data_IF_504854055713
#
_entry.id   IF_504854055713
#
_cell.length_a   1.000
_cell.length_b   1.000
_cell.length_c   1.000
_cell.angle_alpha   90.00
_cell.angle_beta   90.00
_cell.angle_gamma   90.00
#
_symmetry.space_group_name_H-M   'P 1'
#
loop_
_entity.id
_entity.type
_entity.pdbx_description
1 polymer ?
#
# COMPACT_ATOMS: atom_id res chain seq x y z
N UNK A 1 58.07 -39.30 45.20
CA UNK A 1 56.99 -39.80 45.82
C UNK A 1 55.91 -38.54 45.70
N UNK A 2 54.76 -38.74 45.07
CA UNK A 2 54.09 -39.47 44.43
C UNK A 2 53.32 -39.08 43.00
N UNK A 3 52.96 -39.49 42.13
CA UNK A 3 52.19 -39.05 41.25
C UNK A 3 50.87 -39.57 41.34
N UNK A 4 49.65 -38.36 40.76
CA UNK A 4 48.75 -39.13 40.56
C UNK A 4 48.04 -38.43 39.68
N UNK A 5 48.03 -38.94 38.25
CA UNK A 5 47.56 -38.86 36.98
C UNK A 5 45.58 -39.62 37.29
N UNK A 6 44.51 -38.73 37.31
CA UNK A 6 43.51 -39.79 36.77
C UNK A 6 42.46 -39.08 35.98
N UNK A 7 42.77 -39.71 34.35
CA UNK A 7 41.65 -39.32 33.47
C UNK A 7 40.50 -39.81 33.48
N UNK A 8 39.46 -39.45 33.04
CA UNK A 8 37.96 -40.70 32.89
C UNK A 8 37.57 -39.56 32.05
N UNK A 9 37.60 -40.33 30.65
CA UNK A 9 36.79 -39.93 29.78
C UNK A 9 34.83 -40.62 30.18
N UNK A 10 34.28 -39.82 29.40
CA UNK A 10 32.68 -39.89 29.35
C UNK A 10 32.10 -39.56 28.33
N UNK A 11 31.69 -39.81 27.26
CA UNK A 11 30.67 -39.67 26.15
C UNK A 11 29.31 -39.77 26.35
N UNK A 12 28.97 -39.15 26.29
CA UNK A 12 27.24 -39.55 26.32
C UNK A 12 26.41 -39.85 24.66
N UNK A 13 26.47 -41.20 24.30
CA UNK A 13 25.04 -41.66 23.69
C UNK A 13 24.54 -40.73 22.71
N UNK A 14 24.64 -41.51 21.72
CA UNK A 14 23.72 -41.43 20.39
C UNK A 14 22.19 -42.40 20.63
N UNK A 15 21.17 -41.37 20.81
CA UNK A 15 19.87 -42.01 20.88
C UNK A 15 19.40 -41.85 19.83
N UNK A 16 18.69 -43.10 19.27
CA UNK A 16 18.00 -43.38 17.81
C UNK A 16 16.73 -42.53 17.70
N UNK A 17 16.68 -42.34 16.34
CA UNK A 17 15.37 -40.86 15.96
C UNK A 17 14.45 -41.86 15.48
N UNK A 18 12.95 -41.85 15.73
CA UNK A 18 12.07 -42.77 15.22
C UNK A 18 11.57 -42.21 14.14
N UNK A 19 11.79 -43.44 12.94
CA UNK A 19 10.93 -42.90 11.70
C UNK A 19 9.37 -42.53 12.10
N UNK A 20 9.05 -41.68 11.35
CA UNK A 20 7.63 -41.38 11.04
C UNK A 20 6.79 -42.11 9.96
N UNK A 21 5.63 -42.87 10.07
CA UNK A 21 4.95 -43.87 9.39
C UNK A 21 4.18 -42.69 8.01
N UNK A 22 3.42 -43.45 7.23
CA UNK A 22 2.83 -42.53 6.03
C UNK A 22 1.57 -42.48 6.28
N UNK A 23 1.17 -41.01 5.48
CA UNK A 23 -0.01 -40.05 5.23
C UNK A 23 -0.95 -40.46 4.52
N UNK A 24 -1.61 -40.59 5.41
CA UNK A 24 -3.22 -41.33 4.75
C UNK A 24 -4.42 -40.46 4.21
N UNK A 25 -4.24 -40.48 2.71
CA UNK A 25 -5.16 -39.32 2.09
C UNK A 25 -6.74 -39.63 2.82
N UNK A 26 -7.16 -38.32 2.62
CA UNK A 26 -8.74 -38.47 2.82
C UNK A 26 -9.32 -38.05 1.60
N UNK A 27 -10.25 -38.49 0.31
CA UNK A 27 -10.86 -38.45 -0.17
C UNK A 27 -11.73 -36.66 0.33
N UNK A 28 -12.00 -35.83 -0.98
CA UNK A 28 -13.05 -35.08 -0.20
C UNK A 28 -14.18 -35.52 -1.82
N UNK A 29 -15.61 -35.72 -1.20
CA UNK A 29 -16.46 -35.46 -1.26
C UNK A 29 -16.95 -34.70 -2.35
N UNK A 30 -17.02 -34.65 -3.43
CA UNK A 30 -17.57 -33.84 -4.51
C UNK A 30 -18.99 -34.22 -4.59
N UNK A 31 -20.40 -33.13 -4.38
CA UNK A 31 -21.50 -33.22 -4.52
C UNK A 31 -21.52 -32.68 -5.91
N UNK A 32 -22.13 -33.42 -6.85
CA UNK A 32 -23.19 -32.60 -7.76
C UNK A 32 -24.37 -31.99 -7.79
N UNK A 33 -24.60 -31.37 -7.91
CA UNK A 33 -26.12 -30.51 -8.15
C UNK A 33 -26.71 -29.95 -9.36
N UNK A 34 -26.91 -30.29 -10.35
CA UNK A 34 -27.65 -29.99 -12.23
C UNK A 34 -29.17 -30.16 -11.32
N UNK A 35 -29.76 -29.21 -12.60
CA UNK A 35 -30.65 -29.36 -12.34
C UNK A 35 -32.15 -28.40 -12.40
N UNK A 36 -32.23 -27.58 -13.88
CA UNK A 36 -33.49 -27.10 -14.37
C UNK A 36 -35.11 -26.78 -13.44
N UNK A 37 -35.30 -25.33 -14.30
CA UNK A 37 -36.55 -25.15 -14.74
C UNK A 37 -36.95 -23.80 -15.39
N UNK A 38 -36.69 -24.64 -16.47
CA UNK A 38 -37.45 -23.51 -17.75
C UNK A 38 -39.30 -23.38 -17.22
N UNK A 39 -39.84 -22.21 -17.71
CA UNK A 39 -40.95 -22.50 -18.53
C UNK A 39 -41.24 -20.82 -18.82
N UNK A 40 -41.41 -21.06 -20.04
CA UNK A 40 -42.37 -19.55 -20.87
C UNK A 40 -43.63 -20.17 -21.62
N UNK A 41 -44.48 -19.59 -22.02
CA UNK A 41 -44.80 -18.91 -23.18
C UNK A 41 -46.01 -17.79 -22.35
N UNK A 42 -46.18 -16.70 -23.69
CA UNK A 42 -46.60 -15.81 -24.31
C UNK A 42 -48.18 -15.78 -24.38
N UNK A 43 -49.18 -15.06 -24.27
CA UNK A 43 -49.63 -13.77 -25.16
C UNK A 43 -49.92 -12.45 -25.02
N UNK A 44 -49.65 -11.74 -26.39
CA UNK A 44 -50.29 -10.76 -26.86
C UNK A 44 -51.83 -9.93 -26.58
N UNK A 45 -50.89 -8.20 -26.92
CA UNK A 45 -51.71 -7.09 -27.29
C UNK A 45 -50.93 -5.72 -27.37
N UNK A 46 -50.52 -5.40 -28.48
CA UNK A 46 -51.49 -4.84 -29.66
C UNK A 46 -51.53 -3.17 -29.54
N UNK A 47 -50.62 -2.61 -30.17
CA UNK A 47 -50.96 -1.40 -30.54
C UNK A 47 -49.50 -0.60 -31.76
N UNK A 48 -49.54 -0.80 -32.86
CA UNK A 48 -48.74 0.37 -33.72
C UNK A 48 -49.03 1.91 -33.34
N UNK A 49 -47.96 2.68 -33.23
CA UNK A 49 -48.20 3.83 -33.87
C UNK A 49 -46.34 4.36 -33.79
N UNK A 50 -46.61 4.96 -35.55
CA UNK A 50 -45.24 5.35 -36.17
C UNK A 50 -45.08 7.05 -35.45
N UNK A 51 -43.53 7.11 -35.51
CA UNK A 51 -43.14 8.67 -35.33
C UNK A 51 -41.74 8.58 -35.19
N UNK A 52 -40.85 9.02 -36.82
CA UNK A 52 -40.30 9.93 -37.15
C UNK A 52 -39.54 10.19 -35.99
N UNK A 53 -38.06 10.16 -36.36
CA UNK A 53 -36.85 10.48 -35.74
C UNK A 53 -36.73 11.49 -35.16
N UNK A 54 -36.60 11.67 -33.83
CA UNK A 54 -35.50 13.70 -33.40
C UNK A 54 -34.61 12.73 -33.09
N UNK A 55 -33.60 13.23 -33.43
CA UNK A 55 -32.09 13.18 -32.93
C UNK A 55 -31.93 13.95 -32.08
N UNK A 56 -31.98 13.94 -30.83
CA UNK A 56 -31.46 14.77 -29.78
C UNK A 56 -30.53 14.41 -29.41
N UNK A 57 -29.33 15.62 -30.25
CA UNK A 57 -28.35 15.56 -29.37
C UNK A 57 -28.05 15.12 -27.75
N UNK A 58 -27.82 14.46 -27.24
CA UNK A 58 -26.78 13.87 -25.93
C UNK A 58 -26.40 15.49 -25.35
N UNK A 59 -27.00 16.05 -24.59
CA UNK A 59 -26.08 17.54 -24.13
C UNK A 59 -24.89 16.19 -23.75
N UNK A 60 -23.22 16.82 -24.18
CA UNK A 60 -22.08 16.42 -23.63
C UNK A 60 -22.03 16.17 -21.87
N UNK A 61 -22.07 15.31 -21.36
CA UNK A 61 -21.71 15.34 -20.01
C UNK A 61 -20.47 15.89 -20.22
N UNK A 62 -20.69 17.16 -19.93
CA UNK A 62 -19.98 17.94 -18.87
C UNK A 62 -19.90 17.60 -17.53
N UNK A 63 -19.13 16.74 -17.33
CA UNK A 63 -18.08 16.66 -16.16
C UNK A 63 -17.80 18.18 -15.35
N UNK A 64 -18.66 17.73 -14.26
CA UNK A 64 -19.21 18.83 -13.66
C UNK A 64 -17.38 19.20 -12.64
N UNK A 65 -16.55 19.15 -13.64
CA UNK A 65 -15.12 19.53 -12.42
C UNK A 65 -15.13 21.05 -11.67
N UNK A 66 -15.27 20.25 -10.72
CA UNK A 66 -15.34 21.33 -8.95
C UNK A 66 -14.10 22.12 -9.47
N UNK A 67 -14.42 23.07 -9.30
CA UNK A 67 -13.13 24.16 -9.02
C UNK A 67 -12.14 24.00 -8.53
N UNK A 68 -11.16 23.57 -8.75
CA UNK A 68 -9.76 22.90 -7.90
C UNK A 68 -9.28 24.11 -7.37
N UNK A 69 -8.43 24.07 -6.13
CA UNK A 69 -8.06 25.23 -5.34
C UNK A 69 -6.73 25.22 -5.65
N UNK A 70 -6.58 26.55 -6.30
CA UNK A 70 -5.13 27.07 -6.41
C UNK A 70 -3.94 26.19 -5.16
N UNK A 71 -2.95 25.86 -5.80
CA UNK A 71 -1.57 25.84 -5.19
C UNK A 71 -1.43 26.71 -3.86
N UNK A 72 -1.12 25.69 -2.71
CA UNK A 72 -0.54 26.51 -1.65
C UNK A 72 0.85 26.90 -1.48
N UNK A 73 1.40 28.04 -1.07
CA UNK A 73 3.20 28.27 -0.95
C UNK A 73 3.43 27.43 0.82
N UNK A 74 4.09 26.69 0.55
CA UNK A 74 4.87 26.17 1.35
C UNK A 74 5.91 26.55 2.09
N UNK A 75 6.24 26.98 3.16
CA UNK A 75 7.43 28.14 3.62
C UNK A 75 8.18 26.17 4.48
N UNK A 76 9.05 26.26 4.18
CA UNK A 76 9.61 24.80 4.38
C UNK A 76 10.21 25.60 6.29
N UNK A 77 9.65 24.64 7.00
CA UNK A 77 10.27 25.42 8.95
C UNK A 77 9.04 25.71 9.32
N UNK A 78 8.44 26.46 8.75
CA UNK A 78 7.34 27.32 9.35
C UNK A 78 6.13 26.28 9.82
N UNK A 79 5.49 26.25 10.78
CA UNK A 79 4.57 25.78 11.40
C UNK A 79 3.27 24.75 10.65
N UNK A 80 3.29 25.34 9.70
CA UNK A 80 1.54 25.51 9.19
C UNK A 80 1.57 23.84 8.86
N UNK A 81 2.45 23.25 8.22
CA UNK A 81 1.60 21.15 7.98
C UNK A 81 2.24 20.35 8.92
N UNK A 82 2.85 20.94 10.07
CA UNK A 82 3.49 19.63 11.26
C UNK A 82 1.92 20.04 12.02
N UNK A 83 1.46 20.81 12.71
CA UNK A 83 0.61 21.14 13.29
C UNK A 83 -0.82 20.79 12.91
N UNK A 84 -1.19 20.12 11.51
CA UNK A 84 -2.11 19.68 11.17
C UNK A 84 -1.93 18.56 10.60
N UNK A 85 -0.80 17.74 11.15
CA UNK A 85 -0.69 16.04 10.84
C UNK A 85 -0.45 15.83 11.94
N UNK A 86 -0.83 14.43 12.62
CA UNK A 86 -1.44 13.20 11.57
C UNK A 86 -3.26 13.47 11.72
N UNK A 87 -3.55 13.13 10.56
CA UNK A 87 -5.19 13.23 10.37
C UNK A 87 -6.10 11.78 9.57
N UNK A 88 -7.31 11.51 10.05
CA UNK A 88 -8.04 11.09 9.36
C UNK A 88 -8.16 10.88 7.95
N UNK A 89 -8.75 12.07 8.05
CA UNK A 89 -8.82 13.11 6.08
C UNK A 89 -7.48 13.84 5.99
N UNK A 90 -6.93 13.62 4.84
CA UNK A 90 -6.34 14.66 4.02
C UNK A 90 -6.98 15.86 3.90
N UNK A 91 -6.08 17.12 3.99
CA UNK A 91 -6.50 18.46 4.22
C UNK A 91 -6.58 18.44 2.40
N UNK A 92 -7.94 19.29 2.04
CA UNK A 92 -7.73 19.16 0.49
C UNK A 92 -6.95 20.00 -0.06
N UNK A 93 -6.26 20.55 0.54
CA UNK A 93 -4.60 21.47 -0.30
C UNK A 93 -3.73 20.01 -0.33
N UNK A 94 -3.60 19.24 0.04
CA UNK A 94 -2.79 18.44 -0.23
C UNK A 94 -2.98 17.40 -1.16
N UNK A 95 -3.92 17.13 -1.65
CA UNK A 95 -4.65 16.28 -2.64
C UNK A 95 -4.48 16.61 -3.91
N UNK A 96 -3.97 16.20 -4.78
CA UNK A 96 -3.39 16.44 -5.59
C UNK A 96 -5.14 16.17 -7.03
N UNK A 97 -5.91 15.55 -6.56
CA UNK A 97 -7.43 15.83 -7.12
C UNK A 97 -8.32 16.71 -6.79
N UNK A 98 -7.93 17.64 -5.96
CA UNK A 98 -8.66 18.89 -5.37
C UNK A 98 -7.65 19.94 -5.78
N UNK A 99 -6.38 20.12 -6.00
CA UNK A 99 -5.23 21.07 -5.81
C UNK A 99 -5.51 21.30 -7.68
N UNK A 100 -5.58 22.44 -8.48
CA UNK A 100 -4.84 22.38 -9.61
C UNK A 100 -3.17 22.74 -9.66
N UNK A 101 -2.91 21.75 -9.97
CA UNK A 101 -1.30 20.92 -10.05
C UNK A 101 -1.33 20.03 -11.55
N UNK A 102 -0.25 20.36 -11.93
CA UNK A 102 0.31 19.70 -13.06
C UNK A 102 0.77 18.20 -12.84
N UNK A 103 1.76 18.30 -12.10
CA UNK A 103 2.71 17.24 -10.90
C UNK A 103 2.25 17.00 -9.44
N UNK A 104 1.81 16.13 -8.72
CA UNK A 104 1.15 15.80 -7.76
C UNK A 104 2.88 15.93 -6.74
N UNK A 105 3.75 15.41 -7.56
CA UNK A 105 5.04 15.76 -6.77
C UNK A 105 5.35 17.54 -6.05
N UNK A 106 4.77 18.30 -6.76
CA UNK A 106 4.56 20.28 -6.14
C UNK A 106 3.80 19.96 -4.99
N UNK A 107 2.95 19.07 -4.44
CA UNK A 107 2.87 18.62 -3.12
C UNK A 107 3.91 18.51 -2.08
N UNK A 108 4.17 18.67 -0.85
CA UNK A 108 4.44 17.58 0.35
C UNK A 108 4.22 16.41 0.23
N UNK A 109 4.85 15.44 0.57
CA UNK A 109 5.06 14.17 0.60
C UNK A 109 4.21 13.70 1.77
N UNK A 110 3.06 13.51 1.89
CA UNK A 110 2.35 12.72 2.83
C UNK A 110 1.86 11.11 3.09
N UNK A 111 2.38 10.64 3.92
CA UNK A 111 1.52 8.35 3.32
C UNK A 111 0.65 8.66 4.54
N UNK A 112 -0.31 7.56 4.04
CA UNK A 112 -1.13 7.06 4.51
C UNK A 112 -1.15 5.53 5.33
N UNK A 113 -1.01 5.19 6.87
CA UNK A 113 -0.58 4.39 7.06
C UNK A 113 -0.54 3.98 8.52
N UNK A 114 -0.30 3.50 9.35
CA UNK A 114 -0.56 3.06 10.73
C UNK A 114 0.79 2.92 11.21
N UNK A 115 1.02 3.07 12.96
CA UNK A 115 1.95 2.77 13.27
C UNK A 115 2.74 1.36 13.43
N UNK A 116 3.96 1.39 12.84
CA UNK A 116 4.23 -0.17 12.96
C UNK A 116 4.30 -1.19 14.42
N UNK A 117 3.81 -2.12 14.39
CA UNK A 117 4.07 -3.01 15.16
C UNK A 117 4.44 -4.62 15.13
N UNK A 118 5.57 -4.90 14.84
CA UNK A 118 6.13 -6.17 14.57
C UNK A 118 5.85 -7.16 14.81
N UNK A 119 5.37 -7.08 16.24
CA UNK A 119 4.34 -8.15 17.26
C UNK A 119 3.07 -9.08 16.41
N UNK A 120 1.95 -7.82 16.03
CA UNK A 120 1.27 -7.56 15.52
C UNK A 120 1.32 -8.44 13.94
N UNK A 121 2.51 -7.62 13.37
CA UNK A 121 2.20 -7.24 11.64
C UNK A 121 2.99 -9.57 11.96
N UNK A 122 4.13 -9.83 12.29
CA UNK A 122 4.88 -10.90 12.19
C UNK A 122 4.07 -12.07 12.29
N UNK A 123 2.95 -12.04 13.80
CA UNK A 123 1.85 -13.14 14.36
C UNK A 123 1.01 -13.18 13.24
N UNK A 124 0.91 -12.00 12.47
CA UNK A 124 -0.48 -12.48 11.15
C UNK A 124 0.69 -13.08 9.91
N UNK A 125 1.64 -12.23 9.59
CA UNK A 125 2.70 -13.17 8.92
C UNK A 125 2.42 -14.66 9.05
N UNK A 126 2.49 -15.20 9.93
CA UNK A 126 2.34 -16.37 10.61
C UNK A 126 1.51 -17.24 10.56
N UNK A 127 0.25 -16.61 10.76
CA UNK A 127 -1.46 -17.53 10.26
C UNK A 127 -1.07 -17.11 9.27
N UNK A 128 -1.04 -16.51 7.83
CA UNK A 128 -0.99 -16.30 6.59
C UNK A 128 -0.01 -16.80 6.01
N UNK A 129 0.71 -18.24 6.75
CA UNK A 129 2.13 -18.91 6.06
C UNK A 129 3.00 -18.12 5.24
N UNK A 130 3.55 -17.17 5.47
CA UNK A 130 4.26 -16.23 4.48
C UNK A 130 5.97 -16.38 5.81
N UNK A 131 5.19 -16.30 6.53
CA UNK A 131 7.02 -16.35 7.82
C UNK A 131 7.88 -17.02 7.41
N UNK A 132 9.08 -16.53 7.57
CA UNK A 132 10.22 -16.87 7.45
C UNK A 132 10.95 -17.54 8.78
N UNK A 133 11.54 -18.66 8.33
CA UNK A 133 12.49 -19.20 9.74
C UNK A 133 13.85 -19.63 9.77
N UNK A 134 14.70 -19.14 10.41
CA UNK A 134 16.25 -19.24 10.61
C UNK A 134 16.07 -20.62 10.19
N UNK A 135 17.04 -21.16 9.21
CA UNK A 135 17.53 -22.52 8.97
C UNK A 135 19.11 -23.01 9.70
N UNK A 136 19.25 -22.17 10.07
CA UNK A 136 21.05 -21.94 10.89
C UNK A 136 21.39 -20.87 12.12
N UNK A 137 21.99 -21.20 12.39
CA UNK A 137 22.47 -20.20 13.64
C UNK A 137 23.19 -18.88 12.35
N UNK A 138 22.58 -17.87 12.60
CA UNK A 138 23.14 -16.31 12.61
C UNK A 138 22.53 -15.18 13.61
N UNK A 139 23.92 -14.75 13.80
CA UNK A 139 23.90 -13.52 14.70
C UNK A 139 23.50 -14.18 16.29
N UNK A 140 22.05 -13.93 16.40
CA UNK A 140 21.37 -14.36 17.80
C UNK A 140 20.39 -14.96 17.84
N UNK A 141 20.26 -15.43 16.37
CA UNK A 141 18.72 -16.22 15.81
C UNK A 141 19.28 -17.58 15.88
N UNK A 142 18.42 -18.76 16.48
CA UNK A 142 18.71 -20.14 16.20
C UNK A 142 17.91 -20.68 15.11
N UNK A 143 18.24 -21.93 14.29
CA UNK A 143 17.49 -22.28 14.00
C UNK A 143 15.53 -22.81 14.36
N UNK A 144 14.87 -22.48 13.52
CA UNK A 144 13.08 -22.13 14.24
C UNK A 144 13.05 -21.21 14.59
N UNK A 145 13.90 -19.88 14.88
CA UNK A 145 13.60 -18.87 14.98
C UNK A 145 13.04 -17.69 14.07
N UNK A 146 12.30 -16.94 13.95
CA UNK A 146 11.40 -15.91 12.85
C UNK A 146 12.11 -15.01 12.44
N UNK A 147 12.73 -14.98 11.05
CA UNK A 147 13.97 -14.47 10.31
C UNK A 147 12.73 -13.52 9.71
N UNK A 148 12.74 -12.27 10.38
CA UNK A 148 11.92 -10.49 10.08
C UNK A 148 12.55 -10.26 8.60
N UNK A 149 13.81 -10.34 8.24
CA UNK A 149 14.03 -9.77 7.56
C UNK A 149 13.95 -10.90 5.96
N UNK A 150 13.48 -12.20 6.24
CA UNK A 150 13.18 -13.03 5.10
C UNK A 150 11.50 -12.95 4.82
N UNK A 151 11.15 -12.75 6.08
CA UNK A 151 9.77 -12.65 6.20
C UNK A 151 9.14 -11.55 5.76
N UNK A 152 9.49 -10.09 5.73
CA UNK A 152 9.12 -8.91 5.51
C UNK A 152 8.57 -8.98 3.94
N UNK A 153 9.83 -8.97 3.10
CA UNK A 153 9.62 -9.39 1.06
C UNK A 153 8.36 -10.32 1.10
N UNK A 154 8.40 -10.93 1.93
CA UNK A 154 7.01 -12.29 1.24
C UNK A 154 5.57 -11.28 1.66
N UNK A 155 5.84 -10.64 2.55
CA UNK A 155 4.61 -10.47 3.03
C UNK A 155 4.31 -9.49 2.10
N UNK A 156 4.98 -9.05 1.78
CA UNK A 156 4.60 -7.36 1.28
C UNK A 156 4.51 -7.70 -0.56
N UNK A 157 5.11 -8.47 -0.78
CA UNK A 157 4.91 -9.31 -2.17
C UNK A 157 3.08 -10.03 -1.85
N UNK A 158 3.18 -10.83 -0.88
CA UNK A 158 1.89 -11.39 -0.75
C UNK A 158 0.33 -10.54 -0.84
N UNK A 159 0.64 -9.07 -0.08
CA UNK A 159 -0.19 -8.16 0.02
C UNK A 159 -0.35 -7.34 -1.43
N UNK A 160 0.43 -7.38 -1.81
CA UNK A 160 0.30 -6.96 -2.96
C UNK A 160 -0.15 -7.52 -4.29
N UNK A 161 -0.23 -8.63 -4.13
CA UNK A 161 -0.97 -9.58 -5.28
C UNK A 161 -2.26 -9.97 -4.62
N UNK A 162 -2.40 -9.20 -3.09
CA UNK A 162 -3.93 -9.02 -3.29
C UNK A 162 -4.46 -8.10 -3.43
N UNK A 163 -3.65 -6.63 -3.07
CA UNK A 163 -4.35 -5.13 -3.23
C UNK A 163 -4.03 -4.73 -4.72
N UNK A 164 -2.73 -4.59 -4.88
CA UNK A 164 -2.48 -4.10 -6.09
C UNK A 164 -1.56 -3.16 -5.67
N UNK A 165 -0.97 -2.96 -4.17
CA UNK A 165 -0.50 -2.16 -3.43
C UNK A 165 0.73 -2.37 -3.23
N UNK A 166 1.59 -1.50 -2.57
CA UNK A 166 2.84 -1.75 -1.43
C UNK A 166 2.94 -1.49 -0.65
N UNK A 167 3.12 -1.88 0.95
CA UNK A 167 3.41 -2.09 2.14
C UNK A 167 5.15 -1.29 1.88
N UNK A 168 4.85 -0.53 2.97
CA UNK A 168 6.00 0.43 2.93
C UNK A 168 6.52 0.87 4.22
N UNK A 169 7.90 0.43 4.50
CA UNK A 169 8.09 1.12 6.66
C UNK A 169 8.46 2.42 5.99
N UNK A 170 7.92 3.62 6.49
CA UNK A 170 8.37 5.16 6.43
C UNK A 170 8.75 5.60 7.92
N UNK A 171 9.94 5.93 7.89
CA UNK A 171 9.88 7.26 8.72
C UNK A 171 9.41 8.36 8.80
N UNK A 172 8.31 8.79 9.51
CA UNK A 172 7.35 10.26 9.64
C UNK A 172 7.70 10.70 10.54
N UNK A 173 7.04 12.35 10.62
CA UNK A 173 7.53 13.43 11.39
C UNK A 173 6.53 12.81 12.78
N UNK A 174 6.76 13.36 13.98
CA UNK A 174 6.27 13.09 15.23
C UNK A 174 5.35 11.56 15.51
N UNK A 175 6.36 10.62 15.05
CA UNK A 175 5.88 9.21 15.35
C UNK A 175 7.73 8.51 15.39
N UNK A 176 7.36 7.67 16.56
CA UNK A 176 8.68 7.19 17.23
C UNK A 176 9.11 5.95 16.09
N UNK A 177 8.16 5.51 15.90
CA UNK A 177 8.35 3.96 15.57
C UNK A 177 8.59 4.30 13.18
N UNK A 178 8.77 3.18 12.76
CA UNK A 178 8.45 3.30 11.32
C UNK A 178 6.76 3.47 11.23
N UNK A 179 6.08 3.93 10.14
CA UNK A 179 4.88 4.30 9.97
C UNK A 179 4.53 2.75 8.53
N UNK A 180 3.68 2.06 8.93
CA UNK A 180 3.74 0.72 8.27
C UNK A 180 2.67 1.32 6.83
N UNK A 181 3.17 1.80 6.07
CA UNK A 181 2.24 2.63 4.95
C UNK A 181 1.83 2.05 4.04
N UNK A 182 0.83 2.65 3.19
CA UNK A 182 0.18 1.78 1.94
C UNK A 182 0.00 2.61 0.82
N UNK A 183 0.19 3.74 0.35
CA UNK A 183 0.07 4.62 -0.23
C UNK A 183 0.65 5.71 0.19
N UNK A 184 0.52 6.70 -0.48
CA UNK A 184 0.96 8.39 -0.92
C UNK A 184 0.10 9.51 -1.50
N UNK A 185 -0.05 10.75 -0.86
CA UNK A 185 -1.24 11.86 -1.47
C UNK A 185 -0.79 11.87 -3.40
N UNK A 186 0.72 11.64 -3.89
CA UNK A 186 0.61 11.95 -5.33
C UNK A 186 0.58 10.44 -5.82
N UNK A 187 -0.22 9.28 -5.19
CA UNK A 187 -0.57 7.70 -5.87
C UNK A 187 -2.18 7.91 -5.52
N UNK A 188 -2.96 9.37 -5.13
CA UNK A 188 -4.15 9.48 -4.53
C UNK A 188 -4.89 8.88 -6.19
N UNK A 189 -4.71 9.39 -7.17
CA UNK A 189 -5.72 8.80 -7.94
C UNK A 189 -5.70 7.69 -8.90
N UNK A 190 -5.18 6.85 -8.48
CA UNK A 190 -4.97 5.53 -8.48
C UNK A 190 -5.41 4.69 -7.45
N UNK A 191 -5.44 4.84 -6.03
CA UNK A 191 -6.52 4.18 -5.22
C UNK A 191 -7.81 4.21 -5.27
N UNK A 192 -8.31 3.18 -5.48
CA UNK A 192 -9.40 2.91 -5.59
C UNK A 192 -10.65 2.59 -4.10
N UNK A 193 -11.83 2.69 -4.17
CA UNK A 193 -12.03 2.52 -2.63
C UNK A 193 -12.40 0.95 -2.41
N UNK A 194 -12.63 -0.02 -2.89
CA UNK A 194 -11.88 -1.54 -3.02
C UNK A 194 -10.25 -1.18 -2.07
N UNK A 195 -9.28 -0.56 -2.97
CA UNK A 195 -8.03 -0.83 -2.03
C UNK A 195 -8.11 -0.28 -0.66
N UNK A 196 -9.07 0.63 -0.33
CA UNK A 196 -9.18 1.52 1.10
C UNK A 196 -10.13 0.21 1.71
N UNK A 197 -11.59 -0.48 1.33
CA UNK A 197 -11.15 -1.63 2.16
C UNK A 197 -10.29 -2.63 2.30
N UNK A 198 -9.70 -3.23 1.45
CA UNK A 198 -8.64 -4.19 1.43
C UNK A 198 -7.49 -4.31 2.95
N UNK A 199 -7.28 -2.60 2.97
CA UNK A 199 -6.89 -2.04 3.90
C UNK A 199 -7.09 -2.28 5.00
N UNK A 200 -8.11 -2.03 5.64
CA UNK A 200 -9.45 -2.39 6.58
C UNK A 200 -9.20 -3.23 7.02
N UNK A 201 -9.72 -4.11 5.93
CA UNK A 201 -9.81 -5.81 6.62
C UNK A 201 -8.38 -6.40 6.63
N UNK A 202 -7.63 -5.75 6.48
CA UNK A 202 -5.98 -6.18 6.55
C UNK A 202 -5.52 -5.86 8.01
N UNK A 203 -5.61 -4.52 8.22
CA UNK A 203 -5.69 -3.82 9.46
C UNK A 203 -6.51 -4.78 11.33
N UNK A 204 -7.82 -5.10 10.58
CA UNK A 204 -8.46 -5.81 10.85
C UNK A 204 -7.70 -7.33 11.55
N UNK A 205 -7.42 -7.58 10.05
CA UNK A 205 -7.03 -9.36 10.62
C UNK A 205 -5.58 -9.62 11.03
N UNK A 206 -4.95 -8.45 11.53
CA UNK A 206 -3.98 -8.24 11.77
C UNK A 206 -3.87 -7.82 13.08
N UNK A 207 -5.18 -7.75 13.82
CA UNK A 207 -5.39 -7.75 15.27
C UNK A 207 -4.68 -6.16 15.43
N UNK A 208 -5.09 -5.16 14.36
CA UNK A 208 -4.26 -4.32 14.91
C UNK A 208 -5.48 -3.01 16.15
N UNK A 209 -4.47 -2.60 17.18
CA UNK A 209 -4.97 -1.84 18.27
C UNK A 209 -6.45 -0.67 17.73
N UNK A 210 -7.54 -0.74 18.35
CA UNK A 210 -8.28 0.05 17.77
C UNK A 210 -7.79 1.86 18.10
N UNK A 211 -6.85 2.13 18.48
CA UNK A 211 -6.49 3.25 19.06
C UNK A 211 -5.10 3.86 17.86
N UNK A 212 -5.01 2.48 17.14
CA UNK A 212 -3.87 2.50 16.14
C UNK A 212 -4.43 2.50 14.72
N UNK A 213 -5.40 3.59 14.30
CA UNK A 213 -6.56 3.98 12.91
C UNK A 213 -5.66 4.26 12.29
N UNK A 214 -5.50 4.10 11.05
CA UNK A 214 -4.99 4.75 9.91
C UNK A 214 -5.17 6.02 9.49
N UNK A 215 -3.64 6.93 9.47
CA UNK A 215 -3.95 8.44 9.38
C UNK A 215 -2.94 8.81 8.57
N UNK A 216 -2.99 10.06 8.00
CA UNK A 216 -2.00 10.52 7.31
C UNK A 216 -1.16 11.22 7.35
N UNK A 217 0.26 11.10 7.77
CA UNK A 217 1.31 11.80 8.10
C UNK A 217 2.13 12.07 7.28
N UNK A 218 3.08 13.05 7.40
CA UNK A 218 4.43 14.30 6.84
C UNK A 218 5.44 13.28 6.64
N UNK A 219 6.18 13.15 5.65
CA UNK A 219 7.47 12.49 5.22
C UNK A 219 8.70 13.35 5.85
N UNK A 220 9.09 12.36 7.06
CA UNK A 220 10.16 12.66 7.85
C UNK A 220 11.31 13.97 6.69
N UNK A 221 11.92 12.87 5.30
CA UNK A 221 12.52 13.46 4.47
C UNK A 221 12.04 14.63 3.38
N UNK A 222 11.27 15.67 4.22
CA UNK A 222 11.17 16.80 3.65
C UNK A 222 12.21 17.28 2.56
N UNK A 223 13.50 17.18 3.14
CA UNK A 223 14.65 17.91 2.37
C UNK A 223 14.65 17.03 0.82
N UNK A 224 14.73 17.75 -0.28
CA UNK A 224 15.67 17.70 -1.27
C UNK A 224 15.06 17.94 -2.61
N UNK A 225 13.94 18.29 -2.83
CA UNK A 225 13.41 17.82 -4.40
C UNK A 225 13.05 19.59 -4.77
N UNK A 226 12.40 20.41 -4.26
CA UNK A 226 12.07 21.70 -4.78
C UNK A 226 13.12 22.59 -5.18
N UNK A 227 14.57 22.34 -5.26
CA UNK A 227 15.51 23.48 -5.78
C UNK A 227 15.87 23.29 -6.83
N UNK A 228 14.54 23.49 -7.53
CA UNK A 228 15.10 23.46 -9.22
C UNK A 228 14.04 25.30 -9.45
N UNK A 229 14.79 25.78 -9.43
CA UNK A 229 14.45 27.12 -9.81
C UNK A 229 13.22 27.11 -11.50
N UNK A 230 12.26 27.38 -10.97
CA UNK A 230 11.46 27.67 -12.83
C UNK A 230 11.87 28.59 -13.37
N UNK A 231 12.54 28.52 -14.36
CA UNK A 231 12.65 29.53 -15.21
C UNK A 231 11.60 29.65 -16.35
N UNK A 232 10.96 30.70 -16.26
CA UNK A 232 9.79 30.87 -17.08
C UNK A 232 10.77 30.76 -18.88
N UNK A 233 10.81 30.10 -19.68
CA UNK A 233 10.79 30.14 -21.01
C UNK A 233 10.73 31.28 -21.45
N UNK A 234 11.98 32.10 -21.65
CA UNK A 234 12.17 33.55 -22.12
C UNK A 234 10.93 33.24 -23.43
N UNK A 235 9.88 33.97 -24.13
CA UNK A 235 9.46 34.21 -25.31
C UNK A 235 10.32 35.27 -26.02
N UNK A 236 11.21 34.83 -26.64
CA UNK A 236 12.12 35.44 -27.73
C UNK A 236 11.20 36.53 -28.66
N UNK A 237 11.23 37.10 -28.37
CA UNK A 237 10.42 38.12 -29.66
C UNK A 237 11.67 38.22 -31.22
N UNK A 238 11.56 37.23 -31.84
CA UNK A 238 12.22 38.12 -33.12
C UNK A 238 11.11 39.28 -33.86
N UNK A 239 12.05 40.69 -33.47
CA UNK A 239 12.01 41.59 -33.94
C UNK A 239 12.95 41.85 -34.95
N UNK A 240 12.92 41.84 -36.37
CA UNK A 240 13.34 41.50 -37.42
C UNK A 240 13.59 43.48 -37.86
N UNK A 241 14.80 43.62 -37.49
CA UNK A 241 15.32 44.74 -38.81
C UNK A 241 16.65 45.07 -38.16
N UNK A 242 17.81 44.83 -39.41
CA UNK A 242 18.31 45.50 -39.79
C UNK A 242 19.82 45.75 -40.37
N UNK A 243 19.42 45.53 -42.05
CA UNK A 243 20.92 45.39 -42.91
C UNK A 243 22.14 46.48 -42.14
N UNK A 244 23.09 46.20 -42.19
CA UNK A 244 24.50 47.40 -42.40
C UNK A 244 24.48 47.81 -43.79
N UNK A 245 24.73 49.02 -44.31
CA UNK A 245 25.05 49.54 -45.58
C UNK A 245 26.42 50.41 -44.92
N UNK A 246 27.73 50.15 -45.78
CA UNK A 246 29.12 50.49 -45.91
C UNK A 246 30.02 49.82 -45.07
#
# INVERSE_FOLDING_TARGET
>A
MDANEASLDQEPGLVSVPEPLPVESVDTVTADLNTNKNSAPDPALGSNSNSTSSQTASPSKAASTLPKLRPREFVWGKRVIRDILPRYTIPAWLDPLYVDIDDPRKLPLCWYGVAFHPDTVFRYAHRIRVAVYMKRENLRLKPGDLDAYGTWPKLVEWFKDQSGLTMHLHPVWDERRPLLTFFNNHEMERVTEDMWMIIADLLDDMDYPEECKPMWYLDRNLSVRLSMPYTPASASRLTSSNLPQF
#
